data_IF_043688936327
#
_entry.id   IF_043688936327
#
_cell.length_a   1.000
_cell.length_b   1.000
_cell.length_c   1.000
_cell.angle_alpha   90.00
_cell.angle_beta   90.00
_cell.angle_gamma   90.00
#
_symmetry.space_group_name_H-M   'P 1'
#
loop_
_entity.id
_entity.type
_entity.pdbx_description
1 polymer ?
#
# COMPACT_ATOMS: atom_id res chain seq x y z
N UNK A 1 7.52 -15.17 -13.80
CA UNK A 1 6.85 -14.31 -15.01
C UNK A 1 5.71 -13.52 -14.62
N UNK A 2 5.59 -12.62 -15.01
CA UNK A 2 4.44 -11.73 -15.10
C UNK A 2 3.35 -11.87 -16.37
N UNK A 3 2.24 -11.89 -15.82
CA UNK A 3 1.05 -12.09 -17.13
C UNK A 3 0.47 -10.99 -17.69
N UNK A 4 0.30 -9.90 -17.22
CA UNK A 4 0.02 -8.20 -18.06
C UNK A 4 0.75 -7.24 -17.60
N UNK A 5 2.03 -7.42 -16.79
CA UNK A 5 2.99 -6.20 -16.51
C UNK A 5 4.43 -6.67 -16.38
N UNK A 6 5.08 -5.69 -16.55
CA UNK A 6 6.25 -6.18 -16.72
C UNK A 6 7.19 -4.54 -15.97
N UNK A 7 8.40 -5.28 -15.37
CA UNK A 7 9.14 -4.44 -14.30
C UNK A 7 9.77 -3.45 -15.48
N UNK A 8 10.58 -1.86 -14.81
CA UNK A 8 10.92 -1.26 -15.72
C UNK A 8 12.27 -2.31 -16.38
N UNK A 9 13.01 -1.61 -17.44
CA UNK A 9 14.12 -2.18 -18.35
C UNK A 9 15.30 -1.75 -17.55
N UNK A 10 15.27 -0.60 -16.58
CA UNK A 10 15.72 -0.14 -16.15
C UNK A 10 15.81 0.11 -14.33
N UNK A 11 17.06 -0.66 -13.60
CA UNK A 11 16.80 -0.57 -12.36
C UNK A 11 17.45 -1.50 -11.75
N UNK A 12 16.91 -2.06 -10.41
CA UNK A 12 17.75 -2.68 -9.47
C UNK A 12 16.65 -2.89 -8.03
N UNK A 13 16.27 -4.72 -8.12
CA UNK A 13 15.86 -4.71 -7.24
C UNK A 13 16.31 -4.28 -5.33
N UNK A 14 15.23 -3.64 -4.83
CA UNK A 14 16.29 -3.80 -2.98
C UNK A 14 16.50 -5.15 -2.86
N UNK A 15 17.91 -5.54 -2.08
CA UNK A 15 17.89 -7.40 -1.47
C UNK A 15 18.18 -6.50 -0.01
N UNK A 16 17.93 -7.82 0.90
CA UNK A 16 17.93 -7.57 2.49
C UNK A 16 19.29 -8.55 2.73
N UNK A 17 20.34 -8.32 3.80
CA UNK A 17 21.26 -8.69 4.54
C UNK A 17 20.90 -9.03 5.49
N UNK A 18 20.64 -9.63 6.06
CA UNK A 18 21.24 -9.39 7.86
C UNK A 18 19.46 -9.10 8.49
N UNK A 19 18.63 -8.72 7.60
CA UNK A 19 17.41 -8.17 7.94
C UNK A 19 17.73 -6.64 7.64
N UNK A 20 18.64 -6.12 7.17
CA UNK A 20 18.66 -4.84 6.12
C UNK A 20 18.86 -4.93 5.35
N UNK A 21 17.71 -3.41 4.61
CA UNK A 21 17.84 -3.59 2.97
C UNK A 21 19.13 -2.55 2.28
N UNK A 22 19.75 -3.30 1.29
CA UNK A 22 20.80 -3.26 0.64
C UNK A 22 20.18 -2.73 -0.35
N UNK A 23 19.92 -0.94 -0.70
CA UNK A 23 19.60 -0.41 -1.46
C UNK A 23 20.04 0.36 -2.79
N UNK A 24 20.15 -0.26 -3.81
CA UNK A 24 21.14 0.26 -5.02
C UNK A 24 20.43 1.84 -5.45
N UNK A 25 20.90 2.38 -6.15
CA UNK A 25 21.26 4.00 -6.63
C UNK A 25 19.48 4.01 -7.53
N UNK A 26 19.33 3.04 -8.15
CA UNK A 26 18.23 3.33 -9.10
C UNK A 26 17.09 2.33 -8.62
N UNK A 27 17.00 2.12 -7.12
CA UNK A 27 15.96 0.71 -7.16
C UNK A 27 14.52 1.03 -8.23
N UNK A 28 14.22 -0.28 -8.48
CA UNK A 28 12.97 -0.84 -8.57
C UNK A 28 11.65 -0.55 -7.58
N UNK A 29 10.62 0.23 -7.65
CA UNK A 29 9.92 0.74 -6.53
C UNK A 29 8.52 0.15 -7.22
N UNK A 30 7.66 -0.90 -6.96
CA UNK A 30 6.17 -0.86 -7.51
C UNK A 30 5.30 -0.32 -6.66
N UNK A 31 4.25 0.34 -7.62
CA UNK A 31 3.47 1.46 -7.16
C UNK A 31 2.02 1.11 -7.44
N UNK A 32 0.81 1.05 -6.80
CA UNK A 32 -0.65 0.94 -7.32
C UNK A 32 -1.23 2.56 -7.36
N UNK A 33 -1.25 2.94 -8.39
CA UNK A 33 -2.20 4.50 -8.41
C UNK A 33 -3.05 4.81 -7.16
N UNK A 34 -3.96 3.79 -7.15
CA UNK A 34 -5.43 3.75 -6.71
C UNK A 34 -6.46 4.50 -7.28
N UNK A 35 -7.77 3.76 -6.78
CA UNK A 35 -8.81 3.89 -6.79
C UNK A 35 -9.32 5.64 -6.65
N UNK A 36 -10.30 6.26 -7.47
CA UNK A 36 -11.11 7.47 -7.02
C UNK A 36 -9.80 8.66 -7.05
N UNK A 37 -9.40 9.54 -5.86
CA UNK A 37 -8.82 10.53 -6.13
C UNK A 37 -7.05 10.10 -5.72
N UNK A 38 -7.25 8.51 -6.04
CA UNK A 38 -5.42 7.88 -6.64
C UNK A 38 -5.18 8.75 -8.12
N UNK A 39 -5.97 9.11 -8.74
CA UNK A 39 -5.93 9.62 -10.21
C UNK A 39 -4.99 11.12 -9.93
N UNK A 40 -5.70 11.89 -8.71
CA UNK A 40 -4.56 13.14 -8.51
C UNK A 40 -3.81 13.47 -7.91
N UNK A 41 -3.75 12.25 -6.65
CA UNK A 41 -2.61 12.17 -5.65
C UNK A 41 -1.11 11.39 -6.10
N UNK A 42 -1.16 10.64 -6.61
CA UNK A 42 -0.27 9.52 -7.44
C UNK A 42 0.81 10.40 -8.21
N UNK A 43 0.29 11.23 -9.15
CA UNK A 43 1.09 11.65 -10.18
C UNK A 43 1.99 13.02 -9.23
N UNK A 44 1.15 13.56 -8.58
CA UNK A 44 1.55 14.83 -7.49
C UNK A 44 2.85 14.08 -6.52
N UNK A 45 2.05 13.09 -5.86
CA UNK A 45 3.37 12.61 -4.93
C UNK A 45 4.58 12.05 -5.56
N UNK A 46 4.57 11.52 -6.57
CA UNK A 46 5.50 10.46 -7.64
C UNK A 46 6.58 11.74 -8.00
N UNK A 47 6.04 13.43 -8.46
CA UNK A 47 6.89 14.40 -8.90
C UNK A 47 7.74 15.45 -7.61
N UNK A 48 7.37 15.02 -6.36
CA UNK A 48 7.69 15.40 -5.33
C UNK A 48 8.93 14.81 -4.70
N UNK A 49 8.42 13.04 -4.68
CA UNK A 49 9.26 12.03 -4.78
C UNK A 49 10.77 12.56 -5.18
N UNK A 50 10.22 12.54 -7.09
CA UNK A 50 11.56 12.33 -7.89
C UNK A 50 12.37 13.53 -7.80
N UNK A 51 11.28 14.95 -7.71
CA UNK A 51 12.53 15.80 -7.24
C UNK A 51 12.90 16.34 -5.94
N UNK A 52 12.76 15.75 -4.54
CA UNK A 52 13.61 15.74 -3.55
C UNK A 52 14.50 14.78 -3.92
N UNK A 53 14.63 13.89 -4.94
CA UNK A 53 15.21 11.93 -4.78
C UNK A 53 16.78 13.38 -5.50
N UNK A 54 16.38 13.63 -6.73
CA UNK A 54 17.15 14.79 -7.59
C UNK A 54 17.74 15.75 -6.52
N UNK A 55 16.98 16.67 -6.30
CA UNK A 55 17.31 17.59 -4.96
C UNK A 55 18.72 17.23 -4.46
N UNK A 56 18.00 16.00 -3.39
CA UNK A 56 19.57 15.68 -2.95
C UNK A 56 20.57 15.16 -2.66
N UNK A 57 20.59 14.27 -4.14
CA UNK A 57 21.41 13.28 -4.66
C UNK A 57 21.61 13.63 -6.29
N UNK A 58 21.26 14.68 -6.53
CA UNK A 58 21.66 14.97 -8.25
C UNK A 58 21.26 13.83 -9.00
N UNK A 59 21.84 13.60 -10.12
CA UNK A 59 21.92 11.92 -11.39
C UNK A 59 22.79 11.07 -10.51
N UNK A 60 23.13 10.76 -9.45
CA UNK A 60 23.87 9.80 -8.44
C UNK A 60 22.28 8.79 -8.15
N UNK A 61 21.13 9.51 -7.58
CA UNK A 61 20.28 8.56 -6.85
C UNK A 61 19.01 8.94 -8.42
N UNK A 62 18.11 7.59 -8.79
CA UNK A 62 16.76 7.88 -9.38
C UNK A 62 15.91 6.85 -8.77
N UNK A 63 14.50 6.94 -8.94
CA UNK A 63 13.38 5.62 -8.68
C UNK A 63 12.79 5.16 -10.07
N UNK A 64 12.88 3.87 -10.39
CA UNK A 64 12.31 3.37 -11.33
C UNK A 64 11.09 2.42 -10.80
N UNK A 65 10.20 3.58 -11.10
CA UNK A 65 9.06 3.25 -10.74
C UNK A 65 8.18 2.18 -11.77
N UNK A 66 7.73 0.90 -10.98
CA UNK A 66 7.24 0.18 -11.45
C UNK A 66 5.57 -0.61 -11.17
N UNK A 67 4.61 0.36 -12.13
CA UNK A 67 3.21 0.34 -12.44
C UNK A 67 2.35 -0.93 -12.04
N UNK A 68 2.10 -1.29 -10.65
CA UNK A 68 0.96 -2.68 -10.94
C UNK A 68 -0.17 -2.12 -10.56
N UNK A 69 -1.45 -2.82 -10.39
CA UNK A 69 -2.75 -2.68 -10.29
C UNK A 69 -3.49 -3.25 -8.69
N UNK A 70 -4.35 -2.58 -8.47
CA UNK A 70 -5.28 -2.96 -7.72
C UNK A 70 -7.00 -2.51 -7.94
N UNK A 71 -7.60 -2.74 -7.32
CA UNK A 71 -9.16 -1.89 -7.43
C UNK A 71 -9.36 -2.06 -8.87
N UNK A 72 -9.96 -0.89 -9.20
CA UNK A 72 -11.15 -0.83 -10.41
C UNK A 72 -10.29 -0.79 -11.62
N UNK A 73 -8.96 -0.28 -11.19
CA UNK A 73 -8.04 -0.45 -12.64
C UNK A 73 -7.27 -1.57 -12.69
N UNK A 74 -7.32 -2.27 -11.78
CA UNK A 74 -7.15 -4.12 -12.16
C UNK A 74 -8.42 -4.47 -12.71
N UNK A 75 -9.56 -4.09 -12.71
CA UNK A 75 -10.73 -4.71 -12.70
C UNK A 75 -10.62 -4.63 -14.70
N UNK A 76 -10.35 -3.69 -14.83
CA UNK A 76 -10.26 -2.88 -16.51
C UNK A 76 -8.77 -3.60 -17.28
N UNK A 77 -8.15 -3.81 -16.89
CA UNK A 77 -6.85 -4.59 -17.30
C UNK A 77 -6.63 -6.03 -17.17
N UNK A 78 -7.36 -6.50 -16.31
CA UNK A 78 -7.29 -7.46 -15.68
C UNK A 78 -8.32 -8.90 -15.98
N UNK A 79 -9.41 -7.67 -16.01
CA UNK A 79 -11.26 -8.34 -15.83
C UNK A 79 -11.99 -8.60 -15.28
N UNK A 80 -13.18 -8.41 -14.94
CA UNK A 80 -13.95 -8.37 -14.05
C UNK A 80 -13.86 -8.85 -13.26
N UNK A 81 -14.35 -8.48 -11.83
CA UNK A 81 -13.98 -8.96 -10.69
C UNK A 81 -12.14 -9.31 -10.12
N UNK A 82 -11.13 -9.03 -11.38
CA UNK A 82 -9.75 -8.97 -10.67
C UNK A 82 -9.77 -8.01 -10.09
N UNK A 83 -9.88 -7.96 -8.80
CA UNK A 83 -9.51 -6.65 -8.03
C UNK A 83 -7.90 -6.18 -7.15
N UNK A 84 -7.38 -7.96 -7.53
CA UNK A 84 -5.93 -8.09 -6.64
C UNK A 84 -5.78 -9.04 -7.52
N UNK A 85 -4.79 -8.78 -9.00
CA UNK A 85 -4.04 -9.84 -9.38
C UNK A 85 -2.88 -10.32 -8.69
N UNK A 86 -2.86 -11.50 -9.23
CA UNK A 86 -1.46 -12.62 -8.94
C UNK A 86 -0.33 -11.49 -9.29
N UNK A 87 -0.19 -11.16 -10.37
CA UNK A 87 0.88 -10.31 -10.47
C UNK A 87 1.87 -8.93 -9.86
N UNK A 88 0.55 -8.83 -8.85
CA UNK A 88 0.66 -7.29 -8.02
C UNK A 88 0.84 -8.32 -6.95
N UNK A 89 0.69 -9.15 -6.43
CA UNK A 89 1.19 -9.96 -5.26
C UNK A 89 2.01 -10.37 -5.32
N UNK A 90 2.78 -11.58 -6.67
CA UNK A 90 3.80 -11.27 -6.95
C UNK A 90 5.15 -10.32 -7.14
N UNK A 91 4.87 -9.21 -7.39
CA UNK A 91 5.91 -8.21 -7.64
C UNK A 91 5.95 -7.48 -6.32
N UNK A 92 4.74 -7.36 -5.15
CA UNK A 92 5.20 -6.93 -4.36
C UNK A 92 6.05 -7.79 -3.27
N UNK A 93 5.68 -9.31 -3.30
CA UNK A 93 6.86 -10.28 -2.62
C UNK A 93 8.82 -10.24 -3.03
N UNK A 94 8.24 -9.92 -4.83
CA UNK A 94 9.96 -10.12 -5.04
C UNK A 94 10.20 -9.38 -4.96
N UNK A 95 10.16 -7.36 -5.11
CA UNK A 95 10.53 -6.38 -4.78
C UNK A 95 10.68 -6.15 -3.19
N UNK A 96 9.68 -6.55 -2.44
CA UNK A 96 9.47 -6.06 -1.11
C UNK A 96 9.54 -4.81 -0.14
N UNK A 97 8.92 -4.42 -1.47
CA UNK A 97 8.09 -2.52 -0.84
C UNK A 97 7.47 -2.34 -2.12
N UNK A 98 6.54 -1.73 -1.71
CA UNK A 98 5.56 -1.04 -2.32
C UNK A 98 5.02 0.08 -2.00
N UNK A 99 4.86 0.96 -2.64
CA UNK A 99 3.57 2.27 -2.49
C UNK A 99 2.59 1.93 -2.95
N UNK A 100 1.22 2.72 -2.75
CA UNK A 100 -0.33 2.95 -3.06
C UNK A 100 -0.52 3.79 -2.46
N UNK A 101 -2.08 4.54 -3.62
CA UNK A 101 -2.75 5.26 -3.38
C UNK A 101 -4.38 4.61 -2.77
N UNK A 102 -4.92 5.20 -2.30
CA UNK A 102 -6.41 4.78 -1.90
C UNK A 102 -6.90 3.24 -2.54
N UNK A 103 -7.60 2.56 -2.05
CA UNK A 103 -8.38 1.64 -2.84
C UNK A 103 -9.35 1.54 -2.15
N UNK A 104 -10.60 1.86 -3.24
CA UNK A 104 -12.05 1.32 -2.63
C UNK A 104 -12.18 0.20 -1.77
N UNK A 105 -12.96 0.02 -0.98
CA UNK A 105 -13.57 -0.96 -0.44
C UNK A 105 -15.14 -1.25 -0.45
N UNK A 106 -15.94 -1.78 -1.29
CA UNK A 106 -17.21 -2.31 -1.57
C UNK A 106 -17.91 -2.05 -0.37
N UNK A 107 -18.98 -1.44 0.24
CA UNK A 107 -20.02 -1.68 1.22
C UNK A 107 -20.93 -2.67 1.27
N UNK A 108 -21.10 -3.66 2.29
CA UNK A 108 -22.35 -4.84 1.93
C UNK A 108 -22.14 -6.00 1.03
N UNK A 109 -20.64 -6.37 -0.15
CA UNK A 109 -20.92 -6.71 -1.29
C UNK A 109 -20.23 -8.12 -1.56
N UNK A 110 -19.92 -8.29 0.00
CA UNK A 110 -19.27 -9.55 0.01
C UNK A 110 -17.48 -10.01 -0.18
N UNK A 111 -16.84 -8.61 -0.55
CA UNK A 111 -15.61 -8.27 -0.82
C UNK A 111 -15.04 -8.03 0.42
N UNK A 112 -13.97 -8.52 1.08
CA UNK A 112 -12.90 -8.11 2.25
C UNK A 112 -12.15 -7.18 2.08
N UNK A 113 -12.24 -6.11 2.51
CA UNK A 113 -11.54 -5.26 1.97
C UNK A 113 -9.88 -5.24 1.86
N UNK A 114 -9.62 -4.87 0.01
CA UNK A 114 -8.50 -4.85 -0.54
C UNK A 114 -7.24 -4.41 0.39
N UNK A 115 -7.24 -3.74 1.14
CA UNK A 115 -6.26 -2.86 2.16
C UNK A 115 -5.85 -3.93 3.14
N UNK A 116 -7.25 -4.65 3.78
CA UNK A 116 -6.78 -5.96 4.87
C UNK A 116 -6.34 -6.85 4.00
N UNK A 117 -6.83 -7.55 2.87
CA UNK A 117 -6.39 -8.71 2.19
C UNK A 117 -4.82 -8.59 1.67
N UNK A 118 -3.77 -7.05 1.08
CA UNK A 118 -2.83 -6.90 1.09
C UNK A 118 -2.04 -7.19 2.23
N UNK A 119 -2.48 -7.04 3.37
CA UNK A 119 -1.88 -6.90 4.82
C UNK A 119 -1.97 -7.92 5.47
N UNK A 120 -2.74 -9.57 4.89
CA UNK A 120 -2.53 -10.50 5.55
C UNK A 120 -1.82 -10.97 4.83
N UNK A 121 -1.95 -11.31 3.35
CA UNK A 121 -1.15 -12.07 2.18
C UNK A 121 0.22 -11.56 2.39
N UNK A 122 0.74 -10.64 2.91
CA UNK A 122 2.02 -10.15 3.18
C UNK A 122 2.45 -10.16 4.66
N UNK A 123 1.92 -10.98 5.48
CA UNK A 123 2.48 -10.53 6.78
C UNK A 123 2.34 -9.15 7.57
N UNK A 124 2.02 -8.21 7.11
CA UNK A 124 2.35 -6.81 7.34
C UNK A 124 1.97 -6.01 8.76
N UNK A 125 2.30 -7.16 9.55
CA UNK A 125 1.58 -6.87 11.08
C UNK A 125 1.90 -5.78 11.71
N UNK A 126 2.85 -4.63 11.25
CA UNK A 126 2.79 -3.23 11.78
C UNK A 126 2.20 -2.19 11.11
N UNK A 127 1.17 -1.28 11.54
CA UNK A 127 0.53 -1.01 10.67
C UNK A 127 1.53 0.47 11.64
N UNK A 128 2.20 1.14 11.14
CA UNK A 128 3.11 2.67 11.52
C UNK A 128 2.46 3.59 11.19
N UNK A 129 2.02 4.71 12.14
CA UNK A 129 1.50 6.12 11.77
C UNK A 129 2.09 7.29 12.60
N UNK A 130 3.38 7.73 11.49
CA UNK A 130 4.11 9.33 12.44
C UNK A 130 2.57 10.16 11.75
N UNK A 131 2.51 10.66 13.37
CA UNK A 131 1.29 11.95 13.19
C UNK A 131 1.93 13.25 13.84
N UNK A 132 2.40 14.14 13.39
CA UNK A 132 3.34 15.67 13.62
C UNK A 132 2.05 16.41 12.89
N UNK A 133 2.80 17.57 13.67
CA UNK A 133 2.09 19.29 13.28
C UNK A 133 2.57 19.43 11.78
N UNK A 134 2.46 20.18 10.98
CA UNK A 134 2.93 20.81 10.02
C UNK A 134 2.61 22.32 10.30
N UNK A 135 3.53 23.63 10.68
CA UNK A 135 2.85 24.89 10.79
C UNK A 135 2.35 25.38 9.51
N UNK A 136 0.95 25.99 10.16
CA UNK A 136 -0.33 26.79 9.16
C UNK A 136 -1.23 25.56 8.98
N UNK A 137 -1.24 24.47 9.36
CA UNK A 137 -2.47 23.33 9.00
C UNK A 137 -3.67 23.95 10.51
N UNK A 138 -4.79 24.29 9.52
CA UNK A 138 -5.88 24.48 10.46
C UNK A 138 -6.06 23.04 11.28
N UNK A 139 -6.26 23.81 12.91
CA UNK A 139 -6.81 22.77 13.37
C UNK A 139 -7.85 23.35 14.23
N UNK A 140 -8.37 22.33 15.50
CA UNK A 140 -9.55 22.65 16.60
C UNK A 140 -8.74 22.46 17.55
N UNK A 141 -7.09 22.32 17.93
CA UNK A 141 -6.61 22.15 18.82
C UNK A 141 -6.10 23.64 19.32
N UNK A 142 -6.06 23.77 20.57
CA UNK A 142 -5.26 25.87 21.06
C UNK A 142 -3.73 25.26 20.88
N UNK A 143 -3.25 23.92 21.02
CA UNK A 143 -1.68 24.15 20.73
C UNK A 143 -1.34 22.84 20.02
N UNK A 144 -1.51 22.60 18.81
CA UNK A 144 -1.65 21.37 17.45
C UNK A 144 0.13 21.09 17.66
N UNK A 145 0.99 21.80 17.44
CA UNK A 145 2.20 22.07 17.52
C UNK A 145 3.10 21.04 18.46
N UNK A 146 2.07 20.24 19.72
CA UNK A 146 2.26 19.41 20.68
C UNK A 146 2.61 18.20 20.34
N UNK A 147 1.57 18.33 19.04
CA UNK A 147 1.65 16.39 18.50
C UNK A 147 2.47 16.14 17.87
N UNK A 148 3.36 15.14 18.27
CA UNK A 148 4.29 14.13 17.87
C UNK A 148 4.83 12.84 18.30
N UNK A 149 4.18 12.62 18.23
CA UNK A 149 3.73 10.45 18.27
C UNK A 149 3.78 9.86 17.04
N UNK A 150 4.19 8.47 17.01
CA UNK A 150 4.17 7.39 16.36
C UNK A 150 3.18 6.56 16.77
N UNK A 151 2.70 6.00 15.85
CA UNK A 151 1.27 4.75 16.35
C UNK A 151 2.40 3.48 15.92
N UNK A 152 2.00 2.52 16.48
CA UNK A 152 2.06 1.50 16.21
C UNK A 152 1.11 0.43 16.42
N UNK A 153 0.19 0.29 15.63
CA UNK A 153 -1.07 -0.95 15.29
C UNK A 153 -0.62 -2.09 14.82
N UNK A 154 -1.10 -3.09 15.42
CA UNK A 154 -1.43 -4.63 15.25
C UNK A 154 -2.14 -4.20 14.43
N UNK A 155 -2.11 -5.41 12.98
CA UNK A 155 -2.61 -5.15 11.69
C UNK A 155 -2.92 -6.94 10.80
N UNK A 156 -2.79 -7.60 12.01
CA UNK A 156 -2.78 -9.35 11.48
C UNK A 156 -4.15 -9.58 12.22
N UNK A 157 -4.67 -9.14 13.20
CA UNK A 157 -5.63 -10.01 14.54
C UNK A 157 -6.63 -8.87 14.73
N UNK A 158 -6.91 -8.99 16.13
CA UNK A 158 -8.34 -8.23 16.51
C UNK A 158 -9.72 -8.55 15.57
N UNK A 159 -10.61 -8.08 15.83
CA UNK A 159 -11.88 -8.00 15.31
C UNK A 159 -11.56 -7.59 13.31
N UNK A 160 -10.71 -7.74 13.26
CA UNK A 160 -9.97 -7.19 11.65
C UNK A 160 -9.95 -8.16 11.02
N UNK A 161 -9.76 -9.45 11.85
CA UNK A 161 -9.75 -11.19 11.20
C UNK A 161 -11.08 -11.61 10.52
N UNK A 162 -12.23 -10.67 10.88
CA UNK A 162 -13.60 -10.80 10.22
C UNK A 162 -14.39 -12.46 10.47
N UNK A 163 -13.84 -13.05 11.66
CA UNK A 163 -14.94 -14.21 11.49
C UNK A 163 -15.46 -14.07 12.79
N UNK A 164 -16.64 -13.92 12.16
CA UNK A 164 -18.11 -13.01 12.24
C UNK A 164 -19.13 -13.88 11.91
N UNK A 165 -19.80 -14.41 12.59
CA UNK A 165 -21.38 -14.84 11.88
C UNK A 165 -22.85 -13.94 11.93
N UNK A 166 -23.36 -14.06 11.35
CA UNK A 166 -25.01 -13.63 11.44
C UNK A 166 -25.82 -14.22 12.13
N UNK A 167 -26.31 -13.52 13.13
CA UNK A 167 -27.42 -13.80 14.06
C UNK A 167 -28.36 -14.66 13.21
N UNK A 168 -28.58 -15.67 14.38
CA UNK A 168 -29.52 -17.19 13.26
C UNK A 168 -28.89 -17.88 12.74
N UNK A 169 -27.70 -17.86 11.91
CA UNK A 169 -27.27 -18.63 11.59
C UNK A 169 -26.80 -20.15 12.19
N UNK A 170 -26.72 -21.09 11.86
CA UNK A 170 -26.44 -22.58 12.03
C UNK A 170 -24.93 -22.45 12.68
N UNK A 171 -24.18 -22.00 12.35
CA UNK A 171 -22.48 -21.95 13.19
C UNK A 171 -22.98 -20.83 14.23
N UNK A 172 -23.59 -20.21 14.48
CA UNK A 172 -24.06 -19.29 15.80
C UNK A 172 -24.61 -20.02 16.68
N UNK A 173 -25.24 -20.65 16.34
CA UNK A 173 -26.45 -21.43 17.22
C UNK A 173 -25.52 -22.08 17.72
N UNK A 174 -24.34 -23.12 17.33
CA UNK A 174 -23.77 -24.43 17.79
C UNK A 174 -22.71 -23.28 18.73
N UNK A 175 -22.17 -22.15 18.58
CA UNK A 175 -21.54 -21.52 19.25
C UNK A 175 -21.58 -20.77 20.50
N UNK A 176 -22.97 -20.81 20.67
CA UNK A 176 -23.65 -20.44 21.53
C UNK A 176 -24.08 -21.16 22.86
#
# INVERSE_FOLDING_TARGET
MYEKISPCQTGSAITYKDGQPIVPDNPIIPFIRGDGTGVDIWPAAQKVIDASVQCAYGAKRSISWFKIYAGDEACEKYGTYQYLPQDTLNAIKEYGIAIKGPLTTPVGGGIRSLNVALRQINDLYACVRPCKYYPGTPSPHKTPEKLDVIVYRENTEDIYLGIEWPKGSEVAEKLI
#
